data_IF_033132140018
#
_entry.id   IF_033132140018
#
_cell.length_a   1.000
_cell.length_b   1.000
_cell.length_c   1.000
_cell.angle_alpha   90.00
_cell.angle_beta   90.00
_cell.angle_gamma   90.00
#
_symmetry.space_group_name_H-M   'P 1'
#
loop_
_entity.id
_entity.type
_entity.pdbx_description
1 polymer ?
#
# COMPACT_ATOMS: atom_id res chain seq x y z
N UNK A 1 11.33 -16.10 15.85
CA UNK A 1 10.76 -16.22 15.85
C UNK A 1 10.94 -15.83 16.28
N UNK A 2 11.20 -15.70 15.86
CA UNK A 2 10.26 -15.51 16.71
C UNK A 2 11.03 -14.96 16.10
N UNK A 3 10.82 -15.15 15.82
CA UNK A 3 10.84 -14.68 16.79
C UNK A 3 11.29 -14.16 16.45
N UNK A 4 11.79 -13.72 16.58
CA UNK A 4 11.20 -12.63 16.84
C UNK A 4 10.81 -12.51 17.09
N UNK A 5 10.84 -12.58 16.88
CA UNK A 5 10.56 -11.90 17.03
C UNK A 5 10.64 -11.32 17.79
N UNK A 6 11.08 -10.89 17.67
CA UNK A 6 10.71 -10.34 18.31
C UNK A 6 11.15 -9.69 18.47
N UNK A 7 11.39 -9.55 18.53
CA UNK A 7 11.55 -9.53 19.09
C UNK A 7 11.63 -8.40 18.63
N UNK A 8 11.74 -8.00 18.42
CA UNK A 8 11.87 -7.66 18.10
C UNK A 8 11.20 -7.33 17.64
N UNK A 9 12.02 -7.91 17.26
CA UNK A 9 10.67 -7.01 16.49
C UNK A 9 9.16 -6.63 16.57
N UNK A 10 9.65 -6.55 16.82
CA UNK A 10 8.42 -5.75 17.05
C UNK A 10 8.42 -4.59 16.64
N UNK A 11 9.12 -3.64 16.17
CA UNK A 11 9.33 -2.95 15.39
C UNK A 11 8.71 -3.02 13.78
N UNK A 12 8.18 -4.23 13.29
CA UNK A 12 6.99 -3.67 12.52
C UNK A 12 5.59 -3.99 12.70
N UNK A 13 5.89 -4.77 13.53
CA UNK A 13 4.14 -5.26 14.18
C UNK A 13 3.69 -3.72 15.37
N UNK A 14 4.42 -3.10 14.95
CA UNK A 14 4.39 -1.77 15.63
C UNK A 14 3.84 -0.08 14.93
N UNK A 15 4.59 -0.56 13.34
CA UNK A 15 4.10 0.75 12.30
C UNK A 15 3.23 0.53 12.19
N UNK A 16 2.41 1.66 12.15
CA UNK A 16 0.85 1.75 11.62
C UNK A 16 0.81 1.23 10.04
N UNK A 17 1.99 2.01 9.43
CA UNK A 17 1.73 1.73 7.80
C UNK A 17 1.76 -0.02 7.66
N UNK A 18 2.23 -0.78 7.93
CA UNK A 18 1.88 -2.14 7.97
C UNK A 18 0.89 -2.70 8.48
N UNK A 19 0.08 -2.17 9.51
CA UNK A 19 -1.56 -2.71 9.75
C UNK A 19 -2.20 -2.27 8.78
N UNK A 20 -2.23 -0.89 8.37
CA UNK A 20 -2.96 -0.14 7.63
C UNK A 20 -2.55 -0.93 6.01
N UNK A 21 -1.81 -1.33 5.83
CA UNK A 21 -1.90 -1.63 4.13
C UNK A 21 -2.15 -3.47 3.98
N UNK A 22 -2.13 -3.73 5.68
CA UNK A 22 -2.91 -5.41 5.48
C UNK A 22 -4.12 -5.23 5.63
N UNK A 23 -4.57 -4.43 6.59
CA UNK A 23 -6.15 -3.84 6.17
C UNK A 23 -7.01 -3.57 5.12
N UNK A 24 -5.77 -2.52 3.90
CA UNK A 24 -6.16 -2.43 2.73
C UNK A 24 -6.30 -3.34 1.61
N UNK A 25 -4.97 -4.10 1.90
CA UNK A 25 -4.71 -5.94 0.93
C UNK A 25 -6.18 -6.48 1.11
N UNK A 26 -6.50 -6.97 2.65
CA UNK A 26 -7.66 -7.87 3.01
C UNK A 26 -9.43 -7.08 2.24
N UNK A 27 -9.19 -5.75 2.38
CA UNK A 27 -10.70 -5.32 1.89
C UNK A 27 -10.26 -5.64 0.20
N UNK A 28 -9.03 -5.18 -0.17
CA UNK A 28 -9.07 -5.23 -1.44
C UNK A 28 -9.13 -6.21 -2.62
N UNK A 29 -8.84 -7.25 -2.01
CA UNK A 29 -8.80 -8.69 -2.72
C UNK A 29 -10.31 -9.19 -3.05
N UNK A 30 -11.25 -8.89 -1.86
CA UNK A 30 -12.42 -9.77 -1.73
C UNK A 30 -13.83 -8.99 -2.97
N UNK A 31 -12.78 -7.45 -2.71
CA UNK A 31 -14.03 -6.31 -3.34
C UNK A 31 -13.52 -6.53 -4.85
N UNK A 32 -12.60 -6.68 -5.42
CA UNK A 32 -11.95 -6.73 -6.69
C UNK A 32 -13.10 -8.44 -7.94
N UNK A 33 -13.35 -9.02 -6.37
CA UNK A 33 -14.41 -10.32 -7.03
C UNK A 33 -15.56 -9.88 -7.56
N UNK A 34 -15.49 -8.49 -7.64
CA UNK A 34 -17.18 -7.98 -8.60
C UNK A 34 -16.75 -7.11 -9.80
N UNK A 35 -15.61 -7.06 -9.96
CA UNK A 35 -15.32 -6.67 -10.75
C UNK A 35 -15.02 -7.41 -12.42
N UNK A 36 -15.66 -7.01 -13.63
CA UNK A 36 -15.77 -7.78 -14.97
C UNK A 36 -15.01 -8.87 -15.10
N UNK A 37 -14.61 -9.83 -15.54
CA UNK A 37 -14.08 -11.12 -15.75
C UNK A 37 -13.18 -10.89 -17.36
N UNK A 38 -14.38 -10.53 -18.23
CA UNK A 38 -12.85 -9.52 -19.10
C UNK A 38 -12.22 -8.83 -18.74
N UNK A 39 -12.18 -8.08 -17.97
CA UNK A 39 -11.15 -6.94 -17.55
C UNK A 39 -9.78 -7.72 -16.72
N UNK A 40 -9.89 -8.75 -16.11
CA UNK A 40 -9.18 -9.19 -14.97
C UNK A 40 -7.89 -8.91 -15.39
N UNK A 41 -7.43 -9.71 -16.54
CA UNK A 41 -5.91 -9.74 -16.99
C UNK A 41 -4.95 -8.18 -17.20
N UNK A 42 -6.14 -7.17 -17.67
CA UNK A 42 -6.05 -5.66 -18.07
C UNK A 42 -6.29 -4.98 -16.88
N UNK A 43 -6.70 -4.82 -16.14
CA UNK A 43 -7.26 -3.98 -15.29
C UNK A 43 -7.12 -5.04 -13.70
N UNK A 44 -7.64 -5.49 -13.04
CA UNK A 44 -7.85 -5.94 -12.11
C UNK A 44 -6.45 -6.71 -11.75
N UNK A 45 -5.91 -7.72 -12.60
CA UNK A 45 -4.49 -7.65 -12.39
C UNK A 45 -3.34 -6.49 -11.85
N UNK A 46 -4.09 -5.52 -12.75
CA UNK A 46 -2.88 -4.75 -12.52
C UNK A 46 -3.03 -3.95 -11.46
N UNK A 47 -4.35 -3.60 -10.91
CA UNK A 47 -4.32 -2.93 -9.64
C UNK A 47 -3.90 -4.12 -8.41
N UNK A 48 -4.29 -5.19 -8.57
CA UNK A 48 -3.99 -6.40 -7.16
C UNK A 48 -2.16 -5.90 -7.27
N UNK A 49 -1.75 -6.13 -8.33
CA UNK A 49 -0.13 -5.95 -8.09
C UNK A 49 0.25 -5.20 -7.60
N UNK A 50 0.12 -3.81 -7.75
CA UNK A 50 0.36 -2.30 -7.69
C UNK A 50 0.04 -2.37 -6.12
N UNK A 51 -0.88 -2.75 -5.71
CA UNK A 51 -0.99 -3.14 -4.32
C UNK A 51 -0.25 -4.15 -3.35
N UNK A 52 0.02 -5.09 -3.73
CA UNK A 52 0.59 -6.19 -3.56
C UNK A 52 2.62 -6.05 -3.41
N UNK A 53 2.83 -5.18 -4.54
CA UNK A 53 3.78 -4.37 -4.64
C UNK A 53 3.93 -3.14 -3.97
N UNK A 54 3.13 -2.86 -3.19
CA UNK A 54 3.16 -1.44 -2.47
C UNK A 54 3.48 -2.07 -1.05
N UNK A 55 2.87 -3.17 -0.43
CA UNK A 55 3.43 -3.69 0.74
C UNK A 55 4.89 -4.33 0.63
N UNK A 56 4.72 -4.97 -0.49
CA UNK A 56 6.07 -5.85 -0.55
C UNK A 56 7.01 -4.86 -0.42
N UNK A 57 7.39 -3.36 -1.05
CA UNK A 57 8.75 -2.65 -1.39
C UNK A 57 8.47 -2.03 -0.50
N UNK A 58 7.54 -1.85 1.36
CA UNK A 58 7.49 -1.39 2.36
C UNK A 58 8.47 -1.86 3.07
N UNK A 59 8.31 -3.22 2.81
CA UNK A 59 8.40 -4.31 3.87
C UNK A 59 10.45 -4.36 3.42
N UNK A 60 10.42 -3.86 2.36
CA UNK A 60 11.95 -4.25 1.92
C UNK A 60 12.67 -2.51 2.51
N UNK A 61 12.00 -1.89 2.37
CA UNK A 61 12.67 -0.31 2.87
C UNK A 61 12.84 -0.41 4.49
N UNK A 62 11.78 -1.19 5.25
CA UNK A 62 12.38 -1.51 6.32
C UNK A 62 13.05 -2.31 6.61
N UNK A 63 13.88 -3.06 5.60
CA UNK A 63 14.87 -3.98 6.13
C UNK A 63 16.17 -2.95 5.65
N UNK A 64 16.17 -1.77 5.17
CA UNK A 64 17.07 -1.39 4.55
C UNK A 64 17.49 0.29 5.36
N UNK A 65 18.50 0.95 5.31
CA UNK A 65 18.87 1.93 5.36
C UNK A 65 19.19 2.90 4.62
N UNK A 66 19.23 4.30 4.64
CA UNK A 66 20.28 5.28 4.14
C UNK A 66 19.39 5.78 2.97
N UNK A 67 20.57 5.72 1.68
CA UNK A 67 19.94 6.31 0.35
C UNK A 67 19.02 4.84 -0.05
N UNK A 68 19.11 3.22 -0.11
CA UNK A 68 18.92 2.23 -0.18
C UNK A 68 17.11 2.30 0.46
N UNK A 69 16.79 2.70 1.45
CA UNK A 69 15.59 2.84 2.26
C UNK A 69 14.95 4.13 1.71
N UNK A 70 15.77 5.41 1.17
CA UNK A 70 14.50 6.31 0.96
C UNK A 70 14.27 6.37 -0.70
N UNK A 71 14.91 5.04 -1.61
CA UNK A 71 14.63 5.04 -2.52
C UNK A 71 13.73 4.30 -2.90
N UNK A 72 13.69 3.26 -2.10
CA UNK A 72 12.43 2.09 -1.75
C UNK A 72 11.08 3.40 -1.41
N UNK A 73 11.25 3.84 -0.51
CA UNK A 73 9.85 4.64 0.27
C UNK A 73 9.50 5.27 -1.38
N UNK A 74 10.32 6.07 -2.32
CA UNK A 74 10.11 6.75 -3.23
C UNK A 74 9.09 6.24 -4.12
N UNK A 75 9.45 4.57 -4.54
CA UNK A 75 9.02 3.78 -5.48
C UNK A 75 7.88 3.21 -4.88
N UNK A 76 7.80 3.08 -3.67
CA UNK A 76 6.31 2.99 -2.95
C UNK A 76 5.14 3.73 -3.17
N UNK A 77 5.81 5.07 -3.24
CA UNK A 77 4.98 6.53 -3.13
C UNK A 77 4.24 6.14 -4.70
N UNK A 78 5.46 5.87 -5.54
CA UNK A 78 4.72 5.90 -6.75
C UNK A 78 3.69 4.71 -7.41
N UNK A 79 3.82 3.93 -6.46
CA UNK A 79 2.80 2.18 -6.71
C UNK A 79 1.67 3.15 -5.63
N UNK A 80 1.54 3.50 -4.65
CA UNK A 80 0.21 4.00 -4.37
C UNK A 80 -0.22 5.21 -5.17
N UNK A 81 -0.05 5.82 -6.23
CA UNK A 81 -0.35 6.44 -6.98
C UNK A 81 -0.90 5.93 -8.42
N UNK A 82 -0.59 4.66 -8.78
CA UNK A 82 -0.96 3.89 -9.23
C UNK A 82 -2.44 3.41 -9.18
N UNK A 83 -2.23 2.89 -7.65
CA UNK A 83 -3.52 2.38 -7.12
C UNK A 83 -4.70 3.43 -6.99
N UNK A 84 -4.21 4.63 -6.70
CA UNK A 84 -5.08 5.86 -6.68
C UNK A 84 -5.47 5.98 -8.00
N UNK A 85 -5.10 5.96 -9.10
CA UNK A 85 -5.35 6.15 -10.12
C UNK A 85 -7.00 4.92 -10.83
N UNK A 86 -6.20 4.03 -10.21
CA UNK A 86 -6.90 2.37 -11.05
C UNK A 86 -8.55 2.47 -9.64
N UNK A 87 -8.87 2.53 -8.68
CA UNK A 87 -9.53 2.55 -7.75
C UNK A 87 -10.58 3.95 -8.12
N UNK A 88 -9.68 5.15 -8.46
CA UNK A 88 -10.92 6.24 -9.69
C UNK A 88 -10.98 5.80 -10.74
N UNK A 89 -10.20 4.82 -11.46
CA UNK A 89 -11.23 4.00 -12.83
C UNK A 89 -12.48 3.21 -12.32
N UNK A 90 -12.10 2.20 -11.42
CA UNK A 90 -13.36 1.70 -11.02
C UNK A 90 -14.23 2.12 -10.72
N UNK A 91 -14.37 3.07 -9.56
CA UNK A 91 -15.78 3.91 -9.63
C UNK A 91 -16.39 4.56 -10.57
N UNK A 92 -15.42 4.92 -11.52
CA UNK A 92 -15.83 5.66 -12.34
C UNK A 92 -16.58 4.66 -13.28
N UNK A 93 -15.79 3.87 -13.69
CA UNK A 93 -16.63 2.56 -14.36
C UNK A 93 -17.57 2.04 -13.72
N UNK A 94 -18.24 2.19 -12.82
CA UNK A 94 -19.41 1.35 -11.79
C UNK A 94 -18.80 0.40 -11.41
N UNK A 95 -17.69 0.03 -11.37
CA UNK A 95 -17.38 -1.91 -10.56
C UNK A 95 -17.15 -1.18 -9.05
N UNK A 96 -17.03 0.15 -8.39
CA UNK A 96 -17.31 0.33 -7.40
C UNK A 96 -18.12 0.95 -6.85
N UNK A 97 -19.08 0.89 -5.59
CA UNK A 97 -19.95 2.30 -5.82
C UNK A 97 -19.11 3.35 -5.10
N UNK A 98 -20.23 4.50 -4.91
CA UNK A 98 -19.22 5.47 -4.16
C UNK A 98 -19.54 5.32 -2.73
N UNK A 99 -20.28 4.83 -1.87
CA UNK A 99 -19.46 4.63 -0.94
C UNK A 99 -18.00 3.41 -0.57
N UNK A 100 -18.25 2.52 -1.53
CA UNK A 100 -16.73 1.54 -1.44
C UNK A 100 -15.81 2.15 -1.76
N UNK A 101 -15.94 2.99 -2.84
CA UNK A 101 -14.53 4.29 -2.97
C UNK A 101 -14.21 4.82 -1.91
N UNK A 102 -15.63 5.58 -1.43
CA UNK A 102 -15.28 6.80 0.29
C UNK A 102 -14.11 5.50 1.07
N UNK A 103 -14.91 4.52 1.54
CA UNK A 103 -13.68 3.61 2.48
C UNK A 103 -12.72 3.62 1.68
N UNK A 104 -12.24 2.66 1.05
CA UNK A 104 -11.14 2.54 0.56
C UNK A 104 -10.14 3.67 -0.04
N UNK A 105 -10.64 4.91 -1.15
CA UNK A 105 -9.98 6.08 -0.35
C UNK A 105 -9.01 6.70 0.44
N UNK A 106 -9.67 6.42 1.42
CA UNK A 106 -10.09 6.90 3.12
C UNK A 106 -8.52 6.08 3.47
N UNK A 107 -9.04 4.52 3.43
CA UNK A 107 -7.47 3.92 4.08
C UNK A 107 -6.29 4.11 3.13
N UNK A 108 -6.54 4.27 1.68
CA UNK A 108 -5.32 4.81 0.77
C UNK A 108 -4.76 6.51 1.02
N UNK A 109 -5.71 7.19 1.94
CA UNK A 109 -5.05 8.34 2.44
C UNK A 109 -4.10 8.27 3.62
N UNK A 110 -4.86 7.63 4.27
CA UNK A 110 -3.87 7.00 5.99
C UNK A 110 -2.63 6.76 5.10
N UNK A 111 -2.59 5.46 4.52
CA UNK A 111 -1.73 5.18 3.88
C UNK A 111 -0.23 6.14 3.39
N UNK A 112 -1.20 6.68 2.67
CA UNK A 112 -0.35 8.05 2.05
C UNK A 112 0.32 9.09 2.95
N UNK A 113 -0.24 9.13 3.90
CA UNK A 113 0.14 10.20 4.85
C UNK A 113 1.25 9.57 5.91
N UNK A 114 0.83 8.10 6.23
CA UNK A 114 2.34 7.51 7.07
C UNK A 114 3.19 7.37 6.45
N UNK A 115 3.17 7.56 5.36
CA UNK A 115 4.18 6.75 3.63
C UNK A 115 4.81 8.48 3.75
N UNK A 116 3.96 9.45 3.77
CA UNK A 116 4.93 10.86 3.66
C UNK A 116 5.83 11.10 4.61
N UNK A 117 5.15 10.39 5.73
CA UNK A 117 5.77 10.75 7.40
C UNK A 117 6.81 9.78 7.51
N UNK A 118 7.31 8.93 6.72
CA UNK A 118 8.22 7.58 6.92
C UNK A 118 9.52 8.66 6.28
N UNK A 119 8.74 8.89 4.89
CA UNK A 119 9.94 10.05 3.68
C UNK A 119 10.56 11.02 4.46
N UNK A 120 9.74 11.68 5.11
CA UNK A 120 9.92 13.00 5.94
C UNK A 120 11.18 12.34 7.06
N UNK A 121 10.91 11.30 7.53
CA UNK A 121 11.68 11.34 9.01
C UNK A 121 13.10 10.31 8.29
N UNK A 122 13.10 9.88 7.15
CA UNK A 122 14.31 9.19 6.44
C UNK A 122 15.50 10.46 5.84
N UNK A 123 14.63 10.87 4.88
CA UNK A 123 15.23 12.45 4.56
C UNK A 123 16.42 13.37 6.02
N UNK A 124 15.88 13.46 7.02
CA UNK A 124 15.62 13.96 8.19
C UNK A 124 17.03 13.49 8.64
N UNK A 125 16.70 12.01 8.88
CA UNK A 125 17.65 11.75 9.87
C UNK A 125 19.16 10.95 8.44
N UNK A 126 19.18 11.08 7.34
CA UNK A 126 20.15 11.34 6.38
C UNK A 126 21.37 12.62 6.81
N UNK A 127 20.66 14.06 6.91
CA UNK A 127 21.60 15.27 7.46
C UNK A 127 21.56 15.20 8.19
#
# INVERSE_FOLDING_TARGET
CHRYCNRTGMSNAEMPIFTRTFDFLTWLLPATNHFPRAHSHTFTQRLLNAAFELRETLEAANRKSGVERLALLHQADELLDRVRVYLRLAVKWGWLSGGQYQHVAGMVTEIGKLLGGWIKASVSARA
#
